data_IF_467245243299
#
_entry.id   IF_467245243299
#
_cell.length_a   1.000
_cell.length_b   1.000
_cell.length_c   1.000
_cell.angle_alpha   90.00
_cell.angle_beta   90.00
_cell.angle_gamma   90.00
#
_symmetry.space_group_name_H-M   'P 1'
#
loop_
_entity.id
_entity.type
_entity.pdbx_description
1 polymer ?
#
# COMPACT_ATOMS: atom_id res chain seq x y z
N UNK A 1 -9.35 -3.97 14.32
CA UNK A 1 -9.29 -3.53 13.52
C UNK A 1 -7.93 -2.03 13.57
N UNK A 2 -6.85 -2.56 13.24
CA UNK A 2 -5.59 -1.51 13.32
C UNK A 2 -5.42 -0.98 12.88
N UNK A 3 -5.27 0.19 12.25
CA UNK A 3 -5.33 1.13 10.97
C UNK A 3 -3.85 1.65 10.64
N UNK A 4 -2.89 0.20 9.78
CA UNK A 4 -2.06 1.00 9.21
C UNK A 4 -2.17 2.53 8.55
N UNK A 5 -1.78 3.10 9.67
CA UNK A 5 -1.61 4.73 8.93
C UNK A 5 -0.52 4.92 8.24
N UNK A 6 -0.91 4.50 6.76
CA UNK A 6 0.58 5.42 5.97
C UNK A 6 0.11 6.46 5.65
N UNK A 7 0.83 7.35 6.25
CA UNK A 7 1.04 8.63 6.03
C UNK A 7 2.42 8.62 5.11
N UNK A 8 1.95 8.85 3.68
CA UNK A 8 2.91 8.88 2.70
C UNK A 8 3.39 10.36 2.41
N UNK A 9 3.09 10.99 2.89
CA UNK A 9 3.57 12.61 1.72
C UNK A 9 5.09 12.90 2.87
N UNK A 10 5.47 12.60 3.74
CA UNK A 10 6.55 12.66 4.22
C UNK A 10 7.71 11.17 3.83
N UNK A 11 7.37 10.77 2.95
CA UNK A 11 8.28 9.53 2.95
C UNK A 11 9.36 9.95 2.08
N UNK A 12 9.54 10.72 1.38
CA UNK A 12 10.66 11.28 0.22
C UNK A 12 11.92 11.75 1.03
N UNK A 13 11.25 12.90 1.94
CA UNK A 13 12.73 13.12 3.12
C UNK A 13 13.00 12.23 4.37
N UNK A 14 12.11 11.86 4.85
CA UNK A 14 11.46 10.62 5.96
C UNK A 14 11.43 9.51 5.76
N UNK A 15 11.19 9.45 5.12
CA UNK A 15 11.26 7.53 4.38
C UNK A 15 12.14 6.89 3.95
N UNK A 16 13.45 7.48 3.55
CA UNK A 16 14.73 6.51 3.63
C UNK A 16 14.96 6.18 4.90
N UNK A 17 14.24 6.47 5.89
CA UNK A 17 14.52 5.86 7.49
C UNK A 17 14.13 4.23 7.66
N UNK A 18 13.32 3.52 6.63
CA UNK A 18 13.17 2.44 6.60
C UNK A 18 13.45 1.50 5.43
N UNK A 19 14.03 1.52 4.77
CA UNK A 19 14.32 1.18 3.75
C UNK A 19 15.68 0.11 4.00
N UNK A 20 15.70 -1.00 3.93
CA UNK A 20 17.49 -1.93 4.14
C UNK A 20 17.93 -1.55 2.89
N UNK A 21 19.07 -0.59 2.88
CA UNK A 21 19.74 -0.24 1.69
C UNK A 21 20.60 -1.41 1.49
N UNK A 22 20.95 -2.65 0.15
CA UNK A 22 21.70 -2.99 -0.32
C UNK A 22 22.98 -2.93 -0.30
N UNK A 23 24.52 -3.45 0.30
CA UNK A 23 25.50 -2.93 -0.19
C UNK A 23 25.96 -2.13 -1.09
N UNK A 24 26.04 -0.88 -2.05
CA UNK A 24 26.73 0.02 -2.81
C UNK A 24 27.84 -0.29 -2.73
N UNK A 25 28.37 -0.42 -4.04
CA UNK A 25 29.39 -0.01 -4.55
C UNK A 25 30.35 1.40 -4.15
N UNK A 26 31.25 0.96 -3.54
CA UNK A 26 32.35 1.89 -3.14
C UNK A 26 32.83 3.61 -3.59
N UNK A 27 31.84 4.31 -3.96
CA UNK A 27 31.60 5.71 -4.82
C UNK A 27 30.95 6.51 -3.84
N UNK A 28 29.64 6.23 -3.60
CA UNK A 28 28.63 7.16 -3.28
C UNK A 28 28.59 7.20 -1.59
N UNK A 29 28.20 7.75 -1.13
CA UNK A 29 27.81 7.81 0.35
C UNK A 29 25.77 7.61 0.37
N UNK A 30 25.73 7.03 1.09
CA UNK A 30 23.99 7.01 1.47
C UNK A 30 23.38 7.71 0.66
N UNK A 31 23.54 9.21 1.19
CA UNK A 31 23.28 9.93 0.59
C UNK A 31 22.82 10.21 -0.99
N UNK A 32 24.12 10.32 -1.34
CA UNK A 32 23.97 10.04 -3.10
C UNK A 32 23.10 9.15 -3.74
N UNK A 33 23.15 7.61 -3.15
CA UNK A 33 22.29 6.94 -3.27
C UNK A 33 20.45 7.13 -3.62
N UNK A 34 20.14 7.83 -2.64
CA UNK A 34 19.15 8.30 -2.47
C UNK A 34 18.82 9.47 -3.63
N UNK A 35 19.64 10.62 -4.06
CA UNK A 35 19.28 11.56 -4.12
C UNK A 35 19.55 11.42 -5.58
N UNK A 36 20.85 10.87 -6.31
CA UNK A 36 20.95 10.36 -7.51
C UNK A 36 19.60 9.52 -7.94
N UNK A 37 18.85 8.90 -7.12
CA UNK A 37 17.54 8.08 -7.57
C UNK A 37 16.73 9.07 -7.69
N UNK A 38 16.22 10.30 -7.08
CA UNK A 38 15.39 11.44 -6.78
C UNK A 38 14.19 10.73 -8.01
N UNK A 39 14.49 10.96 -8.87
CA UNK A 39 13.36 11.12 -10.03
C UNK A 39 12.75 9.96 -9.99
N UNK A 40 13.38 8.38 -9.92
CA UNK A 40 12.67 7.01 -9.94
C UNK A 40 11.97 6.92 -8.75
N UNK A 41 12.75 8.03 -7.21
CA UNK A 41 11.43 7.67 -5.73
C UNK A 41 10.11 8.55 -6.23
N UNK A 42 10.11 9.60 -6.96
CA UNK A 42 8.55 10.25 -7.25
C UNK A 42 7.97 9.83 -8.37
N UNK A 43 8.20 9.02 -9.36
CA UNK A 43 7.45 8.48 -10.07
C UNK A 43 7.17 7.10 -9.20
N UNK A 44 7.73 6.53 -8.74
CA UNK A 44 7.27 5.50 -7.84
C UNK A 44 5.73 6.09 -6.83
N UNK A 45 6.27 6.82 -6.25
CA UNK A 45 5.39 7.62 -5.46
C UNK A 45 4.41 8.41 -6.38
N UNK A 46 4.10 8.97 -7.25
CA UNK A 46 2.92 9.55 -8.56
C UNK A 46 2.34 7.84 -8.70
N UNK A 47 2.99 7.17 -8.47
CA UNK A 47 1.91 5.74 -9.28
C UNK A 47 1.28 5.55 -8.10
N UNK A 48 1.91 5.09 -7.20
CA UNK A 48 0.88 5.11 -5.80
C UNK A 48 -0.33 5.90 -5.04
N UNK A 49 -0.13 7.27 -5.64
CA UNK A 49 -1.32 7.86 -5.52
C UNK A 49 -2.23 8.37 -6.77
N UNK A 50 -1.46 7.48 -8.52
CA UNK A 50 -2.03 7.25 -9.00
C UNK A 50 -3.41 6.06 -8.82
N UNK A 51 -2.83 4.94 -8.28
CA UNK A 51 -3.45 4.02 -7.94
C UNK A 51 -4.55 4.25 -6.81
N UNK A 52 -4.15 4.60 -6.13
CA UNK A 52 -5.28 5.08 -4.61
C UNK A 52 -6.56 6.13 -4.80
N UNK A 53 -6.04 7.34 -5.66
CA UNK A 53 -6.75 8.18 -5.95
C UNK A 53 -8.00 7.97 -7.53
N UNK A 54 -7.25 6.60 -8.24
CA UNK A 54 -7.66 6.77 -9.32
C UNK A 54 -8.02 7.65 -10.22
N UNK A 55 -6.39 8.34 -10.14
CA UNK A 55 -6.40 9.12 -11.02
C UNK A 55 -6.33 8.83 -12.87
N UNK A 56 -6.90 9.39 -13.60
CA UNK A 56 -7.09 9.73 -15.11
C UNK A 56 -5.49 10.00 -15.83
N UNK A 57 -5.62 9.51 -16.76
CA UNK A 57 -3.91 9.84 -17.78
C UNK A 57 -3.86 11.38 -17.41
N UNK A 58 -4.48 12.36 -17.55
CA UNK A 58 -4.42 13.52 -17.14
C UNK A 58 -4.04 13.98 -15.90
N UNK A 59 -4.54 13.53 -15.12
CA UNK A 59 -4.35 13.58 -13.68
C UNK A 59 -2.95 13.50 -13.26
N UNK A 60 -2.99 11.94 -13.90
CA UNK A 60 -1.31 11.53 -13.77
C UNK A 60 0.02 12.31 -14.39
N UNK A 61 -0.09 12.68 -15.38
CA UNK A 61 0.65 13.07 -16.04
C UNK A 61 0.83 14.77 -15.21
N UNK A 62 -0.28 14.98 -14.64
CA UNK A 62 0.02 16.90 -14.05
C UNK A 62 0.79 16.60 -12.66
N UNK A 63 0.49 15.15 -11.71
CA UNK A 63 0.74 14.84 -10.66
C UNK A 63 2.57 14.57 -10.48
N UNK A 64 2.94 13.91 -11.39
CA UNK A 64 4.23 13.48 -12.40
C UNK A 64 4.84 15.02 -12.29
N UNK A 65 4.25 15.99 -13.02
CA UNK A 65 4.92 17.07 -13.33
C UNK A 65 5.08 18.29 -12.15
N UNK A 66 4.03 17.96 -11.22
CA UNK A 66 3.72 18.92 -10.37
C UNK A 66 4.90 18.35 -9.09
N UNK A 67 5.02 17.15 -8.68
CA UNK A 67 6.01 16.47 -7.51
C UNK A 67 7.44 16.25 -8.43
N UNK A 68 7.51 17.16 -9.37
CA UNK A 68 9.07 16.84 -9.88
C UNK A 68 9.34 18.10 -10.13
N UNK A 69 8.66 19.61 -10.09
CA UNK A 69 8.87 20.77 -10.41
C UNK A 69 9.18 20.87 -8.67
N UNK A 70 8.21 20.51 -8.06
CA UNK A 70 8.41 21.00 -6.37
C UNK A 70 9.97 20.22 -5.68
N UNK A 71 9.47 19.32 -5.67
CA UNK A 71 10.87 18.03 -5.42
C UNK A 71 12.45 19.36 -6.01
N UNK A 72 12.39 18.88 -7.07
CA UNK A 72 13.73 20.27 -7.97
C UNK A 72 13.62 21.21 -7.59
N UNK A 73 12.78 22.52 -7.18
CA UNK A 73 13.08 23.48 -6.43
C UNK A 73 13.24 23.80 -5.20
N UNK A 74 12.67 22.74 -4.25
CA UNK A 74 13.66 22.21 -3.47
C UNK A 74 14.75 22.21 -2.95
N UNK A 75 15.42 21.41 -3.90
CA UNK A 75 16.72 20.68 -3.70
C UNK A 75 17.62 21.50 -4.73
N UNK A 76 17.29 22.06 -5.47
CA UNK A 76 18.20 23.08 -5.91
C UNK A 76 18.72 23.87 -4.95
N UNK A 77 18.06 24.32 -4.09
CA UNK A 77 18.02 25.55 -2.72
C UNK A 77 19.01 24.83 -1.61
N UNK A 78 18.84 23.45 -1.58
CA UNK A 78 18.99 23.12 0.06
C UNK A 78 19.60 21.68 -0.57
N UNK A 79 20.09 21.08 -1.63
CA UNK A 79 20.56 20.10 -1.95
C UNK A 79 21.75 19.54 -1.01
N UNK A 80 22.90 20.57 -0.87
CA UNK A 80 24.07 20.67 -0.32
C UNK A 80 23.89 20.48 0.85
N UNK A 81 22.92 21.32 1.94
CA UNK A 81 22.84 21.18 3.39
C UNK A 81 22.09 19.94 3.67
N UNK A 82 21.05 19.51 2.58
CA UNK A 82 20.34 18.08 2.67
C UNK A 82 21.55 16.60 2.67
N UNK A 83 22.13 16.98 2.04
CA UNK A 83 23.29 15.64 1.87
C UNK A 83 24.12 15.87 2.77
N UNK A 84 24.42 17.06 3.36
CA UNK A 84 25.20 16.31 4.69
C UNK A 84 24.84 15.98 6.10
N UNK A 85 23.74 16.68 6.40
CA UNK A 85 22.50 16.58 7.33
C UNK A 85 21.87 14.92 7.37
N UNK A 86 21.97 14.59 5.78
CA UNK A 86 21.53 12.58 5.93
C UNK A 86 22.59 11.75 5.70
N UNK A 87 24.17 12.60 5.65
CA UNK A 87 25.44 11.91 5.82
C UNK A 87 25.39 11.86 7.34
N UNK A 88 25.60 13.23 7.93
CA UNK A 88 25.43 12.89 9.66
C UNK A 88 23.98 12.00 10.15
N UNK A 89 23.00 12.00 9.52
CA UNK A 89 21.88 11.07 10.64
C UNK A 89 22.85 9.46 9.91
N UNK A 90 23.15 8.91 8.71
CA UNK A 90 23.46 8.01 8.55
C UNK A 90 24.51 7.56 9.38
N UNK A 91 25.62 8.12 9.61
CA UNK A 91 26.87 8.15 10.43
C UNK A 91 26.35 7.88 11.96
N UNK A 92 25.14 8.73 12.61
CA UNK A 92 24.55 8.81 13.88
C UNK A 92 23.78 7.26 14.17
N UNK A 93 23.33 6.75 13.11
CA UNK A 93 23.20 5.50 13.08
C UNK A 93 23.97 4.55 13.09
N UNK A 94 24.89 4.43 12.29
CA UNK A 94 25.71 3.63 12.31
C UNK A 94 26.54 3.40 13.51
N UNK A 95 26.62 4.51 14.42
CA UNK A 95 27.43 4.04 16.06
C UNK A 95 28.42 4.70 15.92
N UNK A 96 28.56 5.77 14.77
CA UNK A 96 29.69 6.95 15.48
C UNK A 96 29.75 7.71 16.64
N UNK A 97 30.48 8.22 16.84
CA UNK A 97 30.74 8.72 18.54
C UNK A 97 29.81 10.47 17.95
N UNK A 98 28.54 10.84 17.95
CA UNK A 98 27.71 11.50 17.61
C UNK A 98 27.74 12.31 19.50
N UNK A 99 28.23 13.44 19.80
CA UNK A 99 27.76 14.14 20.93
C UNK A 99 26.30 14.59 21.07
N UNK A 100 26.08 14.77 22.13
CA UNK A 100 24.61 15.42 22.52
C UNK A 100 24.78 17.02 21.60
N UNK A 101 25.77 17.58 21.81
CA UNK A 101 26.11 18.86 21.10
C UNK A 101 26.03 18.44 19.77
N UNK A 102 26.39 17.72 19.09
CA UNK A 102 26.41 17.90 17.43
C UNK A 102 24.75 17.44 17.16
N UNK A 103 24.32 16.45 18.05
CA UNK A 103 22.86 16.12 17.86
C UNK A 103 21.88 17.51 18.21
N UNK A 104 22.12 18.29 18.99
CA UNK A 104 21.52 19.43 18.92
C UNK A 104 21.90 20.67 18.01
N UNK A 105 23.31 20.68 16.86
CA UNK A 105 23.68 21.44 16.04
C UNK A 105 22.36 20.61 14.71
N UNK A 106 22.45 19.51 14.86
CA UNK A 106 21.81 18.80 13.56
C UNK A 106 20.62 19.45 13.61
N UNK A 107 20.09 19.09 15.05
CA UNK A 107 18.70 19.26 15.15
C UNK A 107 18.46 21.23 14.85
N UNK A 108 19.15 22.13 14.92
CA UNK A 108 18.87 23.64 14.76
C UNK A 108 19.31 23.96 13.36
N UNK A 109 20.31 22.91 12.47
CA UNK A 109 20.27 23.02 10.93
C UNK A 109 18.75 22.18 10.06
N UNK A 110 18.62 21.02 10.88
CA UNK A 110 17.61 20.06 9.86
C UNK A 110 15.78 21.15 10.35
N UNK A 111 15.67 21.86 11.19
CA UNK A 111 14.17 22.61 11.88
C UNK A 111 14.20 23.44 10.73
N UNK A 112 15.10 24.43 10.33
CA UNK A 112 14.34 25.44 9.13
C UNK A 112 13.97 24.66 7.68
N UNK A 113 14.93 23.96 7.51
CA UNK A 113 14.61 22.79 5.75
C UNK A 113 13.14 22.49 6.30
N UNK A 114 12.80 21.39 7.43
CA UNK A 114 11.58 20.85 8.04
C UNK A 114 10.57 21.79 7.44
N UNK A 115 10.52 23.26 8.24
CA UNK A 115 9.29 23.91 7.92
C UNK A 115 9.20 24.60 6.93
N UNK A 116 10.35 24.49 5.58
CA UNK A 116 10.30 24.92 4.60
C UNK A 116 9.76 23.74 3.52
N UNK A 117 9.90 22.73 3.84
CA UNK A 117 9.60 21.93 3.17
C UNK A 117 8.43 21.14 3.18
N UNK A 118 7.82 21.41 4.41
CA UNK A 118 6.23 21.58 4.99
C UNK A 118 5.35 22.86 4.20
N UNK A 119 6.19 23.73 4.09
CA UNK A 119 5.33 24.95 3.56
C UNK A 119 5.31 24.18 2.03
N UNK A 120 6.24 23.70 1.42
CA UNK A 120 6.03 23.72 0.13
C UNK A 120 5.20 22.06 -0.13
N UNK A 121 5.19 21.14 1.07
CA UNK A 121 4.25 20.14 0.32
C UNK A 121 2.85 20.90 0.79
N UNK A 122 2.68 21.78 1.96
CA UNK A 122 1.22 21.81 1.83
C UNK A 122 0.71 22.78 0.49
N UNK A 123 1.37 23.65 0.12
CA UNK A 123 1.43 24.46 -0.92
C UNK A 123 0.58 23.56 -2.19
N UNK A 124 1.83 22.73 -2.25
CA UNK A 124 1.20 21.75 -3.57
C UNK A 124 0.34 20.82 -3.52
N UNK A 125 0.15 20.33 -2.05
CA UNK A 125 -1.37 19.78 -1.91
C UNK A 125 -2.61 20.42 -2.44
N UNK A 126 -2.25 21.86 -2.27
CA UNK A 126 -3.38 22.68 -2.40
C UNK A 126 -3.62 23.07 -3.90
N UNK A 127 -2.51 23.06 -4.36
CA UNK A 127 -2.77 23.32 -5.98
C UNK A 127 -3.08 21.50 -6.28
N UNK A 128 -2.47 20.54 -6.36
CA UNK A 128 -3.05 19.20 -6.76
C UNK A 128 -4.10 18.61 -6.51
N UNK A 129 -4.74 19.44 -5.19
CA UNK A 129 -6.48 19.55 -4.92
C UNK A 129 -7.45 20.26 -5.98
N UNK A 130 -6.68 20.74 -6.61
CA UNK A 130 -7.35 21.39 -7.59
C UNK A 130 -7.86 20.80 -9.16
N UNK A 131 -7.37 20.05 -9.30
CA UNK A 131 -7.26 19.01 -10.49
C UNK A 131 -8.22 17.37 -9.65
N UNK A 132 -8.75 17.38 -8.53
CA UNK A 132 -9.31 16.23 -8.34
C UNK A 132 -10.92 16.76 -8.37
N UNK A 133 -11.28 15.07 -8.43
CA UNK A 133 -13.05 15.60 -8.32
C UNK A 133 -13.60 15.13 -6.97
N UNK A 134 -14.18 15.38 -6.85
CA UNK A 134 -15.77 15.64 -5.34
C UNK A 134 -14.95 14.29 -4.36
N UNK A 135 -14.86 13.03 -4.72
CA UNK A 135 -14.85 12.03 -4.42
C UNK A 135 -13.32 12.00 -3.56
N UNK A 136 -12.22 12.40 -5.39
CA UNK A 136 -10.97 11.97 -5.00
C UNK A 136 -10.54 13.15 -3.73
N UNK A 137 -11.10 14.44 -3.76
CA UNK A 137 -10.83 15.56 -2.45
C UNK A 137 -11.18 15.49 -1.12
N UNK A 138 -12.36 14.38 -1.16
CA UNK A 138 -12.82 13.69 0.22
C UNK A 138 -11.72 12.77 0.88
N UNK A 139 -11.55 12.43 0.07
CA UNK A 139 -10.00 11.30 0.24
C UNK A 139 -8.98 11.86 0.73
N UNK A 140 -9.09 13.43 -0.13
CA UNK A 140 -7.39 14.28 -0.26
C UNK A 140 -7.35 14.56 1.19
N UNK A 141 -8.77 15.48 1.95
CA UNK A 141 -8.98 16.02 3.00
C UNK A 141 -8.54 15.00 3.81
N UNK A 142 -8.90 13.93 4.29
CA UNK A 142 -8.65 13.28 5.01
C UNK A 142 -7.07 12.57 5.27
N UNK A 143 -6.36 12.70 3.95
CA UNK A 143 -5.10 12.22 3.71
C UNK A 143 -4.51 13.02 4.35
N UNK A 144 -4.92 14.62 4.37
CA UNK A 144 -4.24 15.94 4.88
C UNK A 144 -4.11 16.15 6.40
N UNK A 145 -5.35 15.76 6.74
CA UNK A 145 -5.43 15.78 8.65
C UNK A 145 -4.59 14.66 8.93
N UNK A 146 -4.59 13.48 8.34
CA UNK A 146 -3.17 12.69 9.16
C UNK A 146 -1.76 13.01 8.43
N UNK A 147 -1.41 14.19 7.51
CA UNK A 147 -0.05 14.84 6.88
C UNK A 147 -0.05 15.46 8.77
N UNK A 148 -0.90 16.34 8.92
CA UNK A 148 -0.51 17.49 9.74
C UNK A 148 -0.32 17.37 11.16
N UNK A 149 -1.42 15.68 11.66
CA UNK A 149 -0.84 14.95 13.08
C UNK A 149 0.39 14.62 12.47
N UNK A 150 1.25 14.38 11.69
CA UNK A 150 2.41 13.24 11.03
C UNK A 150 3.91 14.95 10.96
N UNK A 151 3.11 16.33 10.75
CA UNK A 151 3.74 17.09 10.68
C UNK A 151 4.40 18.00 12.44
N UNK A 152 3.25 17.51 13.19
CA UNK A 152 3.29 18.55 14.36
C UNK A 152 4.24 17.27 15.31
N UNK A 153 3.86 16.24 15.05
CA UNK A 153 4.40 14.82 15.90
C UNK A 153 6.42 15.03 15.26
N UNK A 154 6.55 15.32 13.85
CA UNK A 154 8.09 15.56 12.93
C UNK A 154 8.69 16.96 14.08
N UNK A 155 7.40 17.88 14.33
CA UNK A 155 8.21 19.19 14.85
C UNK A 155 8.62 19.27 16.18
N UNK A 156 7.19 18.46 16.64
CA UNK A 156 8.24 18.07 18.36
C UNK A 156 9.40 17.23 18.53
N UNK A 157 9.33 16.03 17.80
CA UNK A 157 10.73 15.48 17.81
C UNK A 157 11.90 16.27 17.66
N UNK A 158 11.58 17.44 16.68
CA UNK A 158 13.33 18.19 16.13
C UNK A 158 12.74 18.76 17.69
N UNK A 159 11.85 20.07 18.04
CA UNK A 159 12.12 20.17 19.07
C UNK A 159 13.10 19.93 20.60
N UNK A 160 12.57 18.82 20.42
CA UNK A 160 13.32 18.17 21.70
C UNK A 160 14.92 17.42 21.33
N UNK A 161 15.00 17.77 20.24
CA UNK A 161 16.55 17.51 19.74
C UNK A 161 17.07 18.93 19.83
N UNK A 162 16.88 20.10 19.70
CA UNK A 162 17.12 21.46 19.95
C UNK A 162 17.53 21.39 20.92
N UNK A 163 16.48 21.32 22.06
CA UNK A 163 16.22 21.42 23.33
C UNK A 163 17.17 20.60 24.30
N UNK A 164 17.63 19.42 23.74
CA UNK A 164 18.77 18.30 24.13
C UNK A 164 17.70 17.54 25.58
N UNK A 165 16.52 17.72 25.34
CA UNK A 165 15.43 16.71 25.79
C UNK A 165 15.88 15.28 25.02
N UNK A 166 15.73 15.28 23.72
CA UNK A 166 15.75 13.88 23.05
C UNK A 166 17.71 13.35 23.35
N UNK A 167 17.97 11.73 23.82
CA UNK A 167 19.47 11.37 23.95
C UNK A 167 19.53 11.01 22.63
N UNK A 168 21.11 10.82 22.39
CA UNK A 168 21.81 10.27 21.08
C UNK A 168 21.01 8.29 21.26
N UNK A 169 20.56 8.13 22.16
CA UNK A 169 20.20 6.77 22.09
C UNK A 169 18.53 6.64 21.63
N UNK A 170 17.96 7.55 22.26
CA UNK A 170 16.51 8.10 21.57
C UNK A 170 16.61 8.10 20.19
N UNK A 171 17.32 9.22 20.07
CA UNK A 171 17.66 9.28 18.61
C UNK A 171 17.89 8.33 17.42
N UNK A 172 18.42 7.69 17.79
CA UNK A 172 19.05 6.18 17.35
C UNK A 172 17.90 5.10 17.01
N UNK A 173 17.62 4.96 17.92
CA UNK A 173 15.84 4.16 18.15
C UNK A 173 15.16 4.71 19.28
N UNK A 174 14.60 5.73 17.93
CA UNK A 174 13.37 6.17 18.25
C UNK A 174 12.15 5.22 18.68
N UNK A 175 12.42 5.04 19.83
CA UNK A 175 10.85 3.89 20.41
C UNK A 175 9.42 4.53 19.35
N UNK A 176 9.17 3.71 19.25
CA UNK A 176 7.74 3.80 18.33
C UNK A 176 6.86 4.61 19.69
N UNK A 177 6.75 6.07 19.42
CA UNK A 177 6.00 6.88 20.90
C UNK A 177 5.33 6.84 20.96
N UNK A 178 5.27 5.98 21.68
CA UNK A 178 3.94 5.47 22.56
C UNK A 178 3.06 6.89 22.53
N UNK A 179 2.06 7.19 21.69
CA UNK A 179 1.79 8.72 21.43
C UNK A 179 1.40 9.12 22.95
N UNK A 180 1.70 10.41 23.69
CA UNK A 180 1.71 10.59 25.23
C UNK A 180 0.27 10.86 25.38
N UNK A 181 -0.55 9.67 26.65
CA UNK A 181 -1.83 10.07 26.16
C UNK A 181 -2.32 11.62 25.99
N UNK A 182 -3.00 12.08 25.13
CA UNK A 182 -3.32 12.96 24.78
C UNK A 182 -4.15 13.48 26.55
N UNK A 183 -3.52 14.22 27.16
CA UNK A 183 -4.73 14.86 28.20
C UNK A 183 -6.07 14.64 28.26
N UNK A 184 -6.58 13.73 28.82
CA UNK A 184 -7.99 13.85 28.76
C UNK A 184 -8.95 15.15 28.94
N UNK A 185 -9.72 15.30 28.11
CA UNK A 185 -10.43 16.69 28.22
C UNK A 185 -11.05 16.55 29.84
N UNK A 186 -11.01 17.49 30.38
CA UNK A 186 -10.68 17.78 31.80
C UNK A 186 -12.53 17.52 31.99
N UNK A 187 -12.80 16.36 32.39
CA UNK A 187 -14.46 16.06 32.84
C UNK A 187 -14.90 17.67 33.12
N UNK A 188 -15.48 17.91 32.60
CA UNK A 188 -16.64 18.77 33.04
C UNK A 188 -16.89 18.85 34.29
N UNK A 189 -16.23 19.81 35.28
CA UNK A 189 -16.25 19.56 36.82
C UNK A 189 -17.94 20.07 37.11
N UNK A 190 -18.65 19.00 37.09
CA UNK A 190 -20.03 19.12 37.37
C UNK A 190 -19.90 20.31 38.67
N UNK A 191 -20.19 21.50 38.94
CA UNK A 191 -20.23 22.78 39.81
C UNK A 191 -21.79 21.93 40.13
N UNK A 192 -21.48 21.71 41.56
CA UNK A 192 -22.93 21.41 42.51
C UNK A 192 -23.51 23.07 43.07
N UNK A 193 -24.31 23.36 42.37
CA UNK A 193 -25.73 23.89 42.91
C UNK A 193 -25.53 25.53 42.74
N UNK A 194 -25.89 25.82 41.75
CA UNK A 194 -26.59 27.02 42.23
C UNK A 194 -27.94 26.94 41.84
N UNK A 195 -28.85 27.98 42.89
CA UNK A 195 -30.37 27.52 42.64
C UNK A 195 -30.82 28.48 41.09
N UNK A 196 -31.53 27.77 40.20
CA UNK A 196 -32.37 28.21 39.27
C UNK A 196 -32.91 29.59 40.14
N UNK A 197 -32.90 30.95 39.00
CA UNK A 197 -34.01 31.96 38.66
C UNK A 197 -34.51 31.58 37.53
N UNK A 198 -35.76 32.25 38.06
CA UNK A 198 -37.03 31.75 37.21
C UNK A 198 -36.92 32.36 35.33
N UNK A 199 -37.57 31.05 34.64
CA UNK A 199 -38.29 31.73 33.21
C UNK A 199 -38.56 33.17 33.06
N UNK A 200 -37.52 34.03 32.44
CA UNK A 200 -38.78 35.19 31.54
C UNK A 200 -38.23 34.99 30.09
N UNK A 201 -39.07 35.70 29.46
CA UNK A 201 -40.41 35.34 28.16
C UNK A 201 -39.02 36.36 27.55
N UNK A 202 -38.70 35.54 25.76
CA UNK A 202 -37.73 36.56 25.23
C UNK A 202 -38.12 37.83 24.60
N UNK A 203 -37.14 38.38 25.02
CA UNK A 203 -37.34 39.78 24.56
C UNK A 203 -36.25 39.82 23.27
N UNK A 204 -37.47 40.64 21.93
CA UNK A 204 -36.74 40.82 20.66
C UNK A 204 -35.38 41.66 20.85
N UNK A 205 -34.19 41.63 19.93
CA UNK A 205 -33.04 42.22 20.17
C UNK A 205 -33.53 42.94 18.22
N UNK A 206 -32.70 43.86 18.83
CA UNK A 206 -32.72 44.92 17.43
C UNK A 206 -31.23 44.97 16.68
N UNK A 207 -31.76 44.42 15.44
CA UNK A 207 -30.49 44.83 14.30
C UNK A 207 -30.04 45.63 14.70
N UNK A 208 -28.26 45.79 14.77
CA UNK A 208 -27.87 46.36 14.63
C UNK A 208 -27.68 46.52 12.89
N UNK A 209 -27.27 48.42 12.00
CA UNK A 209 -26.45 47.99 11.09
C UNK A 209 -25.18 47.80 10.48
N UNK A 210 -24.48 47.50 10.05
CA UNK A 210 -23.31 47.73 9.96
C UNK A 210 -22.72 48.77 10.02
N UNK A 211 -21.29 48.97 10.21
CA UNK A 211 -20.99 50.73 10.45
C UNK A 211 -20.59 50.55 8.94
N UNK A 212 -20.75 51.96 8.14
CA UNK A 212 -19.95 52.43 7.29
C UNK A 212 -18.77 52.51 6.83
N UNK A 213 -18.20 51.66 5.61
CA UNK A 213 -16.89 52.33 5.37
C UNK A 213 -16.28 53.78 4.95
N UNK A 214 -15.39 54.73 5.30
CA UNK A 214 -14.67 55.56 4.44
C UNK A 214 -14.01 55.18 3.55
N UNK A 215 -13.99 55.42 2.64
CA UNK A 215 -12.53 55.44 1.56
C UNK A 215 -12.76 55.04 0.18
N UNK A 216 -12.92 55.75 -0.66
CA UNK A 216 -13.17 56.00 -1.91
C UNK A 216 -12.32 57.23 -2.32
N UNK A 217 -11.34 57.27 -3.27
CA UNK A 217 -10.75 58.17 -4.08
C UNK A 217 -9.54 57.19 -4.18
N UNK A 218 -9.08 57.09 -5.98
CA UNK A 218 -8.90 57.51 -6.90
C UNK A 218 -8.07 56.49 -7.84
N UNK A 219 -8.73 56.52 -9.14
CA UNK A 219 -8.30 56.37 -10.52
C UNK A 219 -7.17 55.03 -10.61
N UNK A 220 -6.10 54.17 -11.56
CA UNK A 220 -6.60 54.31 -13.01
C UNK A 220 -6.83 52.97 -13.56
N UNK A 221 -7.59 52.70 -14.58
CA UNK A 221 -7.64 52.71 -15.27
C UNK A 221 -7.10 51.55 -16.28
N UNK A 222 -7.49 51.00 -16.85
CA UNK A 222 -7.66 49.93 -17.81
C UNK A 222 -8.29 49.03 -18.03
N UNK A 223 -9.24 49.12 -18.76
CA UNK A 223 -9.90 48.20 -19.82
C UNK A 223 -9.33 47.30 -20.84
N UNK A 224 -10.04 46.12 -20.65
CA UNK A 224 -9.62 45.02 -21.83
C UNK A 224 -11.08 44.87 -21.80
N UNK A 225 -11.57 45.48 -23.29
CA UNK A 225 -12.49 44.73 -23.79
C UNK A 225 -12.78 43.26 -24.17
N UNK A 226 -13.73 42.79 -23.57
CA UNK A 226 -14.23 41.60 -24.01
C UNK A 226 -15.31 41.87 -25.09
N UNK A 227 -14.99 41.15 -26.26
CA UNK A 227 -16.21 41.53 -27.09
C UNK A 227 -17.47 40.82 -26.57
N UNK A 228 -18.79 41.16 -27.00
CA UNK A 228 -19.95 40.21 -26.63
C UNK A 228 -20.49 39.62 -28.27
N UNK A 229 -20.64 38.46 -27.91
CA UNK A 229 -20.83 37.54 -29.38
C UNK A 229 -20.65 35.86 -29.21
N UNK A 230 -20.16 35.34 -27.98
CA UNK A 230 -20.06 33.99 -28.22
C UNK A 230 -21.18 33.21 -27.79
N UNK A 231 -22.34 32.95 -28.11
CA UNK A 231 -23.88 32.15 -27.43
C UNK A 231 -22.32 30.42 -27.61
N UNK A 232 -22.72 29.98 -26.27
CA UNK A 232 -22.20 28.95 -25.82
C UNK A 232 -22.82 27.53 -26.62
N UNK A 233 -22.05 26.71 -27.56
CA UNK A 233 -22.60 26.16 -28.39
C UNK A 233 -23.28 25.12 -27.75
N UNK A 234 -24.85 24.87 -28.82
CA UNK A 234 -25.27 24.35 -28.27
C UNK A 234 -25.37 22.62 -28.87
N UNK A 235 -24.93 21.85 -27.21
CA UNK A 235 -24.31 20.39 -27.12
C UNK A 235 -25.74 19.82 -28.31
N UNK A 236 -25.28 19.51 -29.02
CA UNK A 236 -25.71 18.24 -29.78
C UNK A 236 -26.04 17.02 -29.44
N UNK A 237 -27.35 15.92 -28.88
CA UNK A 237 -27.39 14.81 -28.43
C UNK A 237 -26.19 14.14 -29.87
N UNK A 238 -25.16 13.58 -29.02
CA UNK A 238 -24.09 12.56 -29.57
C UNK A 238 -25.24 11.17 -30.36
N UNK A 239 -25.39 10.73 -31.42
CA UNK A 239 -25.60 9.43 -31.77
C UNK A 239 -25.56 8.16 -30.96
N UNK A 240 -26.13 7.90 -30.55
CA UNK A 240 -25.71 6.44 -29.68
C UNK A 240 -25.21 5.76 -30.69
N UNK A 241 -24.04 5.32 -29.67
CA UNK A 241 -23.30 4.26 -30.80
C UNK A 241 -24.24 2.74 -30.71
N UNK A 242 -24.15 1.94 -31.77
CA UNK A 242 -25.20 1.05 -32.00
C UNK A 242 -24.62 -0.04 -31.12
N UNK A 243 -25.47 -0.91 -30.53
CA UNK A 243 -25.86 -2.03 -29.77
C UNK A 243 -24.22 -2.95 -29.83
N UNK A 244 -23.47 -3.69 -28.63
CA UNK A 244 -22.25 -4.04 -29.33
C UNK A 244 -23.18 -5.25 -29.63
N UNK A 245 -22.74 -6.68 -30.63
CA UNK A 245 -22.83 -7.57 -30.58
C UNK A 245 -23.17 -8.49 -29.53
N UNK A 246 -24.00 -9.58 -29.08
CA UNK A 246 -23.50 -10.29 -28.28
C UNK A 246 -22.56 -10.98 -27.88
N UNK A 247 -21.89 -10.67 -26.83
CA UNK A 247 -20.38 -11.58 -26.76
C UNK A 247 -20.32 -13.16 -26.52
N UNK A 248 -19.76 -13.34 -27.33
CA UNK A 248 -19.78 -15.37 -27.54
C UNK A 248 -19.50 -15.74 -25.87
N UNK A 249 -19.89 -16.82 -25.88
CA UNK A 249 -20.01 -17.25 -24.25
C UNK A 249 -18.74 -18.14 -24.14
N UNK A 250 -17.80 -18.12 -23.04
CA UNK A 250 -16.25 -18.53 -23.26
C UNK A 250 -16.84 -19.85 -23.27
N UNK A 251 -15.59 -20.69 -23.90
CA UNK A 251 -15.72 -21.91 -24.01
C UNK A 251 -15.52 -22.96 -23.05
N UNK A 252 -16.02 -23.54 -22.84
CA UNK A 252 -16.49 -24.66 -21.30
C UNK A 252 -15.15 -25.06 -21.11
N UNK A 253 -13.97 -25.45 -19.73
CA UNK A 253 -12.83 -25.78 -19.85
C UNK A 253 -13.00 -27.27 -20.02
N UNK A 254 -12.09 -27.90 -21.28
CA UNK A 254 -11.78 -29.29 -21.72
C UNK A 254 -11.09 -29.95 -20.10
N UNK A 255 -11.33 -31.46 -20.25
CA UNK A 255 -11.34 -31.64 -18.91
C UNK A 255 -9.73 -32.52 -19.36
N UNK A 256 -8.95 -32.03 -18.55
CA UNK A 256 -7.57 -32.20 -18.38
C UNK A 256 -7.63 -33.57 -18.48
N UNK A 257 -6.37 -34.93 -19.48
CA UNK A 257 -6.32 -35.92 -19.07
C UNK A 257 -5.52 -36.35 -17.51
N UNK A 258 -6.18 -37.78 -17.35
CA UNK A 258 -5.50 -37.88 -15.90
C UNK A 258 -3.79 -38.31 -16.30
N UNK A 259 -2.81 -38.01 -15.62
CA UNK A 259 -1.30 -37.46 -15.57
C UNK A 259 -0.96 -38.85 -14.92
N UNK A 260 -0.50 -39.14 -15.80
CA UNK A 260 0.79 -40.37 -15.86
C UNK A 260 0.77 -40.90 -14.64
N UNK A 261 1.33 -41.57 -13.67
CA UNK A 261 1.98 -42.26 -12.67
C UNK A 261 2.95 -42.63 -12.74
N UNK A 262 4.25 -41.48 -12.09
CA UNK A 262 5.66 -42.49 -12.52
C UNK A 262 6.80 -41.66 -12.36
N UNK A 263 6.60 -40.37 -12.78
CA UNK A 263 8.12 -39.53 -12.94
C UNK A 263 8.28 -39.22 -11.51
N UNK A 264 9.40 -39.52 -11.13
CA UNK A 264 10.54 -39.35 -9.87
C UNK A 264 10.21 -37.86 -9.49
N UNK A 265 10.06 -37.60 -7.68
CA UNK A 265 9.51 -36.52 -7.61
C UNK A 265 10.52 -35.58 -7.52
N UNK A 266 10.85 -34.33 -8.46
CA UNK A 266 12.00 -33.50 -8.24
C UNK A 266 11.81 -32.81 -7.12
N UNK A 267 13.28 -32.53 -6.29
CA UNK A 267 13.04 -31.78 -5.35
C UNK A 267 12.55 -30.09 -5.43
N UNK A 268 11.25 -30.12 -4.25
CA UNK A 268 10.51 -28.95 -4.54
C UNK A 268 11.73 -27.29 -4.15
N UNK A 269 11.37 -26.97 -5.66
CA UNK A 269 12.39 -25.64 -5.36
C UNK A 269 11.76 -24.78 -4.23
N UNK A 270 12.53 -23.95 -4.07
CA UNK A 270 11.95 -22.73 -2.85
C UNK A 270 11.19 -22.16 -3.42
N UNK A 271 11.16 -21.25 -5.11
CA UNK A 271 10.19 -21.03 -5.41
C UNK A 271 8.51 -21.84 -5.21
N UNK A 272 8.60 -22.82 -4.72
CA UNK A 272 7.15 -23.74 -5.03
C UNK A 272 6.29 -23.34 -3.91
N UNK A 273 6.75 -22.49 -2.76
CA UNK A 273 5.77 -22.14 -1.44
C UNK A 273 5.20 -21.29 -2.02
N UNK A 274 5.33 -20.43 -2.95
CA UNK A 274 4.05 -19.19 -3.21
C UNK A 274 3.46 -19.94 -4.20
N UNK A 275 3.54 -20.72 -5.02
CA UNK A 275 2.93 -21.39 -5.70
C UNK A 275 1.52 -22.48 -4.94
N UNK A 276 2.18 -23.38 -4.53
CA UNK A 276 1.40 -23.88 -3.30
C UNK A 276 0.13 -22.77 -2.91
N UNK A 277 0.94 -21.51 -2.25
CA UNK A 277 -0.28 -20.74 -1.69
C UNK A 277 -1.27 -20.06 -2.59
N UNK A 278 -0.41 -19.96 -3.53
CA UNK A 278 -1.59 -19.11 -4.57
C UNK A 278 -2.37 -19.99 -5.78
N UNK A 279 -2.16 -21.50 -5.44
CA UNK A 279 -2.79 -22.30 -5.64
C UNK A 279 -4.49 -22.69 -4.51
N UNK A 280 -3.68 -22.82 -3.49
CA UNK A 280 -4.92 -22.39 -2.08
C UNK A 280 -5.78 -21.46 -2.39
N UNK A 281 -5.24 -20.22 -2.55
CA UNK A 281 -5.75 -19.22 -2.59
C UNK A 281 -6.95 -18.85 -3.84
N UNK A 282 -6.54 -19.43 -5.47
CA UNK A 282 -7.28 -19.76 -6.48
C UNK A 282 -8.44 -20.84 -5.97
N UNK A 283 -8.30 -22.19 -5.26
CA UNK A 283 -8.97 -23.29 -4.94
C UNK A 283 -10.25 -22.28 -3.91
N UNK A 284 -9.48 -21.92 -3.10
CA UNK A 284 -10.53 -21.18 -2.19
C UNK A 284 -11.46 -20.00 -2.68
N UNK A 285 -11.00 -19.36 -3.56
CA UNK A 285 -11.98 -18.35 -4.35
C UNK A 285 -13.22 -18.70 -5.36
N UNK A 286 -12.35 -20.19 -6.24
CA UNK A 286 -13.40 -21.01 -7.10
C UNK A 286 -14.35 -21.97 -5.80
N UNK A 287 -13.90 -22.03 -4.69
CA UNK A 287 -14.60 -23.39 -3.88
C UNK A 287 -16.00 -22.19 -2.99
N UNK A 288 -15.67 -21.27 -2.62
CA UNK A 288 -16.72 -19.86 -2.28
C UNK A 288 -17.34 -19.27 -3.13
N UNK A 289 -17.08 -18.92 -4.49
CA UNK A 289 -17.66 -18.32 -5.42
C UNK A 289 -17.76 -17.05 -5.39
N UNK A 290 -16.22 -16.65 -4.76
CA UNK A 290 -15.65 -15.39 -4.13
C UNK A 290 -16.13 -14.26 -5.58
N UNK A 291 -16.88 -12.85 -5.33
CA UNK A 291 -17.38 -11.80 -6.44
C UNK A 291 -15.43 -11.28 -6.24
N UNK A 292 -15.57 -10.91 -7.69
CA UNK A 292 -14.98 -9.44 -7.85
C UNK A 292 -13.71 -9.15 -6.96
N UNK A 293 -14.22 -8.32 -6.11
CA UNK A 293 -13.86 -7.25 -5.33
C UNK A 293 -13.56 -8.48 -3.73
N UNK A 294 -14.22 -9.43 -3.52
CA UNK A 294 -13.55 -10.26 -2.23
C UNK A 294 -12.58 -11.28 -3.14
N UNK A 295 -12.06 -11.27 -4.30
CA UNK A 295 -11.19 -11.81 -4.84
C UNK A 295 -10.08 -11.16 -4.73
N UNK A 296 -9.86 -10.01 -5.60
CA UNK A 296 -9.12 -8.37 -5.17
C UNK A 296 -8.24 -8.82 -3.64
N UNK A 297 -9.29 -8.92 -3.21
CA UNK A 297 -8.98 -9.09 -1.45
C UNK A 297 -8.31 -10.25 -0.84
N UNK A 298 -8.65 -11.40 -1.18
CA UNK A 298 -7.87 -12.58 -1.18
C UNK A 298 -6.56 -12.44 -1.96
N UNK A 299 -6.04 -11.83 -3.04
CA UNK A 299 -4.40 -11.76 -4.09
C UNK A 299 -4.12 -11.05 -2.95
N UNK A 300 -4.89 -9.44 -2.42
CA UNK A 300 -3.75 -8.90 -1.85
C UNK A 300 -3.69 -9.38 -0.32
N UNK A 301 -4.06 -10.14 0.48
CA UNK A 301 -3.81 -10.88 1.43
C UNK A 301 -2.53 -12.13 1.03
N UNK A 302 -2.32 -12.66 -0.17
CA UNK A 302 -1.86 -13.63 -0.62
C UNK A 302 -0.22 -12.75 -0.82
N UNK A 303 -0.59 -11.63 -1.33
CA UNK A 303 1.12 -11.24 -1.71
C UNK A 303 1.69 -10.36 -0.70
N UNK A 304 0.34 -10.20 0.25
CA UNK A 304 1.31 -9.74 1.71
C UNK A 304 2.00 -10.40 2.19
N UNK A 305 1.43 -11.66 2.34
CA UNK A 305 2.17 -13.34 3.24
C UNK A 305 3.15 -13.84 2.27
N UNK A 306 3.25 -13.35 1.19
CA UNK A 306 3.95 -14.50 -0.02
C UNK A 306 5.31 -13.39 0.38
N UNK A 307 5.03 -11.84 0.01
CA UNK A 307 6.51 -10.80 0.37
C UNK A 307 6.78 -10.69 1.79
N UNK A 308 6.35 -11.08 3.02
CA UNK A 308 6.76 -11.65 4.39
C UNK A 308 7.51 -13.53 4.35
N UNK A 309 7.13 -13.91 3.45
CA UNK A 309 7.96 -15.08 3.17
C UNK A 309 9.01 -14.95 2.45
N UNK A 310 9.22 -14.02 1.54
CA UNK A 310 10.77 -14.15 0.66
C UNK A 310 11.56 -13.28 1.43
N UNK A 311 11.09 -12.33 2.80
CA UNK A 311 12.03 -11.68 3.26
C UNK A 311 12.23 -12.36 4.41
N UNK A 312 11.93 -13.40 4.94
CA UNK A 312 11.78 -14.03 5.85
C UNK A 312 12.96 -15.23 5.49
N UNK A 313 12.79 -16.09 3.82
CA UNK A 313 13.80 -16.40 3.30
C UNK A 313 14.86 -15.92 2.71
N UNK A 314 14.63 -14.65 2.74
CA UNK A 314 16.18 -14.26 2.20
C UNK A 314 17.41 -14.28 2.73
N UNK A 315 16.53 -13.86 4.78
CA UNK A 315 17.49 -13.73 5.44
C UNK A 315 18.31 -14.64 6.23
N UNK A 316 17.54 -16.21 5.19
CA UNK A 316 17.62 -17.85 5.65
C UNK A 316 18.27 -17.97 5.04
N UNK A 317 18.59 -18.01 3.20
CA UNK A 317 18.72 -18.72 2.47
C UNK A 317 20.27 -19.45 2.45
N UNK A 318 21.21 -19.12 3.22
CA UNK A 318 22.37 -19.57 3.46
C UNK A 318 22.39 -20.19 4.94
N UNK A 319 21.56 -20.41 5.47
CA UNK A 319 21.62 -21.31 6.82
C UNK A 319 21.04 -22.34 5.85
N UNK A 320 19.78 -22.40 5.15
CA UNK A 320 19.35 -23.68 4.58
C UNK A 320 19.51 -24.14 3.78
N UNK A 321 20.60 -23.11 2.72
CA UNK A 321 21.79 -24.14 1.40
C UNK A 321 22.66 -25.12 2.31
N UNK A 322 23.29 -24.15 2.89
CA UNK A 322 24.41 -24.90 4.26
C UNK A 322 23.29 -26.26 4.72
N UNK A 323 22.46 -26.65 5.21
CA UNK A 323 22.08 -27.85 5.69
C UNK A 323 21.30 -28.70 4.65
N UNK A 324 21.19 -27.83 3.71
CA UNK A 324 20.32 -29.33 2.33
C UNK A 324 21.57 -29.29 1.60
N UNK A 325 23.44 -28.70 1.48
CA UNK A 325 24.31 -29.67 1.21
C UNK A 325 25.12 -30.22 2.42
N UNK A 326 24.73 -29.86 3.61
CA UNK A 326 25.39 -30.83 4.66
C UNK A 326 24.74 -32.67 4.23
N UNK A 327 23.50 -32.00 4.62
CA UNK A 327 22.41 -33.09 4.09
C UNK A 327 22.43 -34.42 2.98
N UNK A 328 22.68 -33.37 1.70
CA UNK A 328 22.94 -34.17 1.01
C UNK A 328 24.43 -35.15 0.81
N UNK A 329 25.78 -34.41 1.47
CA UNK A 329 26.59 -35.09 1.65
C UNK A 329 26.64 -36.06 2.47
N UNK A 330 25.83 -35.82 3.61
CA UNK A 330 25.93 -37.52 4.60
C UNK A 330 24.86 -38.48 4.08
N UNK A 331 23.97 -38.23 2.88
CA UNK A 331 23.01 -39.47 2.11
C UNK A 331 23.71 -40.06 1.48
N UNK A 332 25.04 -40.07 1.15
CA UNK A 332 26.04 -40.88 0.35
C UNK A 332 26.40 -42.30 1.09
N UNK A 333 26.38 -41.56 2.59
CA UNK A 333 27.07 -42.66 3.66
C UNK A 333 26.14 -43.75 3.78
N UNK A 334 26.63 -45.13 3.74
CA UNK A 334 25.25 -46.33 4.80
C UNK A 334 26.35 -46.44 6.45
N UNK A 335 26.99 -45.11 7.14
CA UNK A 335 27.01 -45.32 8.25
C UNK A 335 26.02 -44.73 9.10
N UNK A 336 25.87 -45.86 9.89
CA UNK A 336 24.03 -45.38 10.71
C UNK A 336 24.77 -43.91 11.59
N UNK A 337 25.80 -43.45 12.17
CA UNK A 337 26.31 -42.14 13.03
C UNK A 337 25.81 -40.91 11.94
N UNK A 338 26.09 -40.64 10.74
CA UNK A 338 26.07 -39.77 9.58
C UNK A 338 24.53 -40.22 9.24
N UNK A 339 23.54 -41.17 9.19
CA UNK A 339 21.84 -41.22 8.99
C UNK A 339 21.41 -40.50 10.74
N UNK A 340 22.01 -40.81 11.67
CA UNK A 340 21.69 -39.78 12.67
C UNK A 340 21.99 -38.84 12.85
N UNK A 341 22.81 -38.26 12.12
CA UNK A 341 23.43 -36.83 11.99
C UNK A 341 22.59 -35.86 10.90
N UNK A 342 22.29 -36.31 9.70
CA UNK A 342 21.62 -36.33 8.87
C UNK A 342 19.59 -35.96 9.29
N UNK A 343 19.36 -36.63 9.78
CA UNK A 343 17.75 -36.50 10.77
C UNK A 343 18.02 -35.35 11.42
N UNK A 344 18.82 -35.22 12.38
CA UNK A 344 19.11 -34.03 13.37
C UNK A 344 18.67 -32.68 12.06
N UNK A 345 19.70 -32.54 10.73
CA UNK A 345 19.92 -31.66 10.11
C UNK A 345 18.66 -31.39 9.45
N UNK A 346 18.12 -32.51 8.94
CA UNK A 346 16.35 -32.21 8.37
C UNK A 346 15.47 -31.81 9.36
N UNK A 347 15.65 -32.12 11.11
CA UNK A 347 14.42 -31.51 11.97
C UNK A 347 15.17 -29.94 12.60
N UNK A 348 16.15 -29.64 11.91
CA UNK A 348 16.84 -28.24 12.07
C UNK A 348 15.76 -27.62 11.02
N UNK A 349 16.24 -27.74 9.79
CA UNK A 349 15.40 -27.69 8.65
C UNK A 349 13.80 -27.19 8.62
N UNK A 350 13.54 -28.31 9.29
CA UNK A 350 12.02 -28.36 9.30
C UNK A 350 11.75 -27.09 10.38
N UNK A 351 12.62 -26.31 11.59
CA UNK A 351 12.42 -25.69 12.55
C UNK A 351 12.59 -24.09 12.10
N UNK A 352 13.14 -24.04 10.54
CA UNK A 352 13.61 -22.97 10.47
C UNK A 352 12.35 -22.70 9.32
N UNK A 353 12.06 -23.87 8.97
CA UNK A 353 10.77 -23.34 8.21
C UNK A 353 9.31 -23.24 8.44
N UNK A 354 9.41 -23.55 9.53
CA UNK A 354 8.11 -23.21 10.75
C UNK A 354 7.75 -22.29 10.74
N UNK A 355 8.37 -20.91 10.86
CA UNK A 355 7.55 -19.77 10.28
C UNK A 355 6.82 -19.62 8.98
N UNK A 356 7.34 -19.97 7.90
CA UNK A 356 6.44 -19.78 6.57
C UNK A 356 5.48 -20.50 6.94
N UNK A 357 4.96 -21.89 7.52
CA UNK A 357 4.10 -22.49 7.65
C UNK A 357 3.16 -21.81 8.51
N UNK A 358 3.63 -20.86 9.71
CA UNK A 358 2.73 -20.22 10.61
C UNK A 358 2.09 -18.71 9.74
N UNK A 359 2.75 -18.27 9.01
CA UNK A 359 2.46 -17.21 8.03
C UNK A 359 1.29 -17.63 7.12
N UNK A 360 0.83 -18.68 6.71
CA UNK A 360 0.05 -19.77 6.34
C UNK A 360 -0.97 -19.96 7.17
N UNK A 361 -0.47 -20.73 8.31
CA UNK A 361 -1.89 -21.31 8.36
C UNK A 361 -2.67 -19.79 9.60
N UNK A 362 -1.70 -19.18 10.22
CA UNK A 362 -2.23 -17.92 11.26
C UNK A 362 -1.93 -16.95 10.63
N UNK A 363 -2.08 -16.38 9.70
CA UNK A 363 -2.03 -14.97 8.93
C UNK A 363 -3.19 -15.41 7.40
N UNK A 364 -2.84 -15.92 6.63
CA UNK A 364 -3.25 -16.07 5.46
C UNK A 364 -4.73 -16.73 6.10
N UNK A 365 -4.83 -17.85 6.00
CA UNK A 365 -6.06 -18.90 6.44
C UNK A 365 -7.17 -18.22 6.98
N UNK A 366 -7.02 -17.35 8.43
CA UNK A 366 -7.73 -16.73 8.81
C UNK A 366 -8.19 -15.32 8.40
N UNK A 367 -7.82 -14.59 7.16
CA UNK A 367 -8.05 -13.60 6.57
C UNK A 367 -8.77 -14.35 5.63
N UNK A 368 -8.75 -14.93 5.12
CA UNK A 368 -9.63 -15.60 3.84
C UNK A 368 -10.80 -16.31 4.21
N UNK A 369 -11.15 -17.27 5.45
CA UNK A 369 -12.12 -17.53 6.28
C UNK A 369 -12.97 -16.78 6.47
N UNK A 370 -12.55 -15.40 6.31
CA UNK A 370 -13.53 -14.08 6.90
C UNK A 370 -14.22 -13.48 5.60
N UNK A 371 -13.81 -13.92 4.21
CA UNK A 371 -14.29 -13.00 2.96
C UNK A 371 -15.39 -13.90 2.44
N UNK A 372 -15.89 -15.09 2.41
CA UNK A 372 -17.13 -15.34 1.88
C UNK A 372 -17.59 -14.96 2.92
N UNK A 373 -19.41 -14.77 2.46
CA UNK A 373 -20.40 -14.59 3.32
C UNK A 373 -20.86 -15.77 3.44
N UNK A 374 -21.87 -15.16 4.72
CA UNK A 374 -22.48 -16.70 5.32
C UNK A 374 -23.34 -17.27 4.20
N UNK A 375 -24.30 -16.84 3.03
CA UNK A 375 -24.53 -17.47 1.86
C UNK A 375 -23.60 -18.48 1.09
N UNK A 376 -22.51 -17.94 0.33
CA UNK A 376 -21.45 -18.70 0.24
C UNK A 376 -20.96 -19.56 0.76
N UNK A 377 -20.68 -19.82 1.98
CA UNK A 377 -20.15 -21.17 2.96
C UNK A 377 -21.36 -21.93 3.05
N UNK A 378 -22.56 -21.39 3.07
CA UNK A 378 -23.97 -22.61 2.92
C UNK A 378 -23.70 -23.26 1.67
N UNK A 379 -23.67 -22.41 0.61
CA UNK A 379 -23.71 -23.12 -0.58
C UNK A 379 -22.54 -24.36 -0.92
N UNK A 380 -21.70 -23.52 -0.28
CA UNK A 380 -20.23 -24.38 -0.66
C UNK A 380 -20.15 -25.94 0.36
N UNK A 381 -20.75 -26.02 1.59
CA UNK A 381 -21.26 -27.12 2.44
C UNK A 381 -22.28 -27.58 1.77
N UNK A 382 -23.20 -27.05 1.00
CA UNK A 382 -24.04 -28.12 0.29
C UNK A 382 -23.48 -28.43 -1.28
N UNK A 383 -22.47 -28.15 -1.69
CA UNK A 383 -21.53 -28.64 -2.65
C UNK A 383 -20.33 -29.71 -2.01
N UNK A 384 -19.94 -29.57 -1.11
CA UNK A 384 -19.55 -31.07 -0.82
C UNK A 384 -20.45 -31.77 0.20
N UNK A 385 -21.71 -31.96 0.12
CA UNK A 385 -22.73 -32.88 0.59
C UNK A 385 -22.97 -33.64 -0.71
N UNK A 386 -23.11 -32.88 -1.62
CA UNK A 386 -23.29 -33.81 -2.81
C UNK A 386 -22.54 -35.25 -3.32
N UNK A 387 -22.78 -35.86 -3.28
CA UNK A 387 -21.67 -37.01 -3.41
C UNK A 387 -20.95 -37.25 -4.70
N UNK A 388 -19.57 -36.56 -4.82
CA UNK A 388 -19.25 -37.26 -5.94
C UNK A 388 -19.73 -38.73 -7.02
N UNK A 389 -20.69 -39.58 -6.58
CA UNK A 389 -20.86 -40.76 -7.03
C UNK A 389 -21.97 -40.40 -8.49
N UNK A 390 -22.40 -39.33 -8.73
CA UNK A 390 -23.31 -39.43 -9.55
C UNK A 390 -22.52 -38.62 -10.75
N UNK A 391 -21.59 -39.85 -11.30
CA UNK A 391 -21.35 -40.18 -12.75
C UNK A 391 -22.57 -39.77 -13.50
N UNK A 392 -22.31 -38.95 -14.19
CA UNK A 392 -23.51 -38.34 -15.59
C UNK A 392 -23.12 -39.87 -16.19
N UNK A 393 -24.95 -40.56 -15.97
CA UNK A 393 -25.29 -41.61 -17.00
C UNK A 393 -24.94 -41.25 -17.94
N UNK A 394 -24.15 -41.49 -18.99
CA UNK A 394 -24.01 -41.43 -20.67
C UNK A 394 -25.43 -41.58 -20.78
N UNK A 395 -26.29 -40.13 -21.59
CA UNK A 395 -27.20 -40.61 -22.27
C UNK A 395 -27.14 -41.40 -23.23
N UNK A 396 -28.19 -42.08 -23.85
CA UNK A 396 -28.21 -43.04 -25.03
C UNK A 396 -27.55 -42.63 -26.20
N UNK A 397 -26.16 -43.13 -26.70
CA UNK A 397 -25.82 -42.59 -28.06
C UNK A 397 -26.96 -42.15 -28.51
N UNK A 398 -26.87 -41.22 -29.95
CA UNK A 398 -27.18 -40.87 -31.02
C UNK A 398 -26.92 -41.97 -31.65
N UNK A 399 -28.04 -42.30 -32.72
CA UNK A 399 -28.01 -43.22 -33.41
C UNK A 399 -27.26 -42.80 -34.56
N UNK A 400 -26.50 -43.74 -35.70
CA UNK A 400 -25.60 -43.31 -36.39
C UNK A 400 -26.67 -42.55 -37.47
N UNK A 401 -25.59 -41.80 -38.55
CA UNK A 401 -26.85 -41.26 -39.30
C UNK A 401 -26.64 -42.17 -40.46
N UNK A 402 -27.78 -42.74 -40.96
CA UNK A 402 -28.03 -43.63 -42.00
C UNK A 402 -27.19 -43.29 -43.58
N UNK A 403 -26.44 -43.99 -43.94
CA UNK A 403 -25.93 -43.74 -44.94
C UNK A 403 -26.54 -43.24 -46.27
N UNK A 404 -26.41 -42.50 -47.39
CA UNK A 404 -27.19 -41.61 -48.33
C UNK A 404 -27.40 -43.35 -49.22
N UNK A 405 -28.48 -42.96 -49.49
CA UNK A 405 -29.12 -43.74 -50.54
C UNK A 405 -28.60 -43.11 -52.10
N UNK A 406 -27.93 -43.73 -52.73
CA UNK A 406 -27.31 -43.28 -54.20
C UNK A 406 -28.27 -42.74 -55.51
N UNK A 407 -28.48 -41.63 -55.42
CA UNK A 407 -29.58 -41.30 -56.64
C UNK A 407 -28.88 -41.27 -57.94
N UNK A 408 -29.39 -42.23 -59.03
CA UNK A 408 -29.10 -42.36 -60.37
C UNK A 408 -29.01 -41.15 -60.96
N UNK A 409 -27.98 -40.99 -61.56
CA UNK A 409 -28.45 -39.61 -62.59
C UNK A 409 -28.76 -40.12 -63.92
N UNK A 410 -30.00 -39.89 -64.73
CA UNK A 410 -30.43 -40.38 -65.64
C UNK A 410 -31.35 -38.99 -66.68
N UNK A 411 -30.79 -38.71 -67.47
CA UNK A 411 -31.46 -37.55 -68.36
C UNK A 411 -31.34 -36.19 -68.12
#
# INVERSE_FOLDING_TARGET
MLIRRVTVAAAVLLGAIGASVAPAQERGGPADAILGNLDGLIDNYAMLLVRKYDLDDRQTEYTKQLLRARTKEFFNRHESEVRELMDQLFSARAGTNLTQEDLMNWGRRVSPLFEEAKHVIVESNDQWRQILNEEQRRIHDKDLALMAESFESTGYQLDRIVSGEMTIEEFRNPMRLTRPARPAPAAPQVVAGEPTPHVRAPATVPQQPPPARPGQAEEVGGAVAVPPGQQPPVVQPRPQPPAPPPVARPPTPQPQPPRSRGEPARPVSDKDFAGKWEQYVRSFIARYELDEGQSQKAMTYLKDCVTQGERYMQTRQDQIDKIDQDIAGLAKSQDKAKAAQAAKLAEQRKKLLDPLDRIFEQQLKPRLDRLPTRAQRAAAEKADKKPAGAKPKAGPAAPPPKDGEPKDDDE
#
